data_IF_637366446655
#
_entry.id   IF_637366446655
#
_cell.length_a   1.000
_cell.length_b   1.000
_cell.length_c   1.000
_cell.angle_alpha   90.00
_cell.angle_beta   90.00
_cell.angle_gamma   90.00
#
_symmetry.space_group_name_H-M   'P 1'
#
loop_
_entity.id
_entity.type
_entity.pdbx_description
1 polymer ?
#
# COMPACT_ATOMS: atom_id res chain seq x y z
N UNK A 1 31.24 52.28 34.92
CA UNK A 1 30.52 51.88 36.12
C UNK A 1 29.50 50.68 34.65
N UNK A 2 29.45 49.92 33.74
CA UNK A 2 30.24 48.86 33.61
C UNK A 2 29.19 47.91 33.83
N UNK A 3 28.77 47.08 33.40
CA UNK A 3 28.91 46.18 32.37
C UNK A 3 27.48 44.98 32.35
N UNK A 4 26.91 44.68 30.93
CA UNK A 4 27.45 43.37 30.39
C UNK A 4 27.14 42.05 31.02
N UNK A 5 27.03 41.32 30.14
CA UNK A 5 26.68 39.24 30.59
C UNK A 5 24.81 39.56 30.79
N UNK A 6 24.85 38.40 30.96
CA UNK A 6 24.65 37.05 29.57
C UNK A 6 23.73 35.91 30.39
N UNK A 7 23.14 35.54 29.35
CA UNK A 7 22.57 33.99 29.43
C UNK A 7 21.21 33.19 30.02
N UNK A 8 20.73 32.65 29.70
CA UNK A 8 20.21 31.11 30.07
C UNK A 8 19.46 30.59 30.96
N UNK A 9 18.15 29.85 30.64
CA UNK A 9 17.91 28.64 30.79
C UNK A 9 17.75 27.90 32.08
N UNK A 10 17.09 27.15 32.42
CA UNK A 10 16.28 26.30 32.45
C UNK A 10 15.16 25.77 33.48
N UNK A 11 14.19 24.96 32.87
CA UNK A 11 13.65 24.07 33.72
C UNK A 11 12.59 24.43 34.96
N UNK A 12 10.65 24.57 34.40
CA UNK A 12 10.08 23.79 35.44
C UNK A 12 9.70 22.27 35.29
N UNK A 13 10.12 21.37 36.14
CA UNK A 13 9.75 20.34 36.37
C UNK A 13 8.23 20.17 36.43
N UNK A 14 6.98 19.18 35.93
CA UNK A 14 5.80 18.34 36.01
C UNK A 14 6.17 17.23 36.26
N UNK A 15 5.96 16.87 37.27
CA UNK A 15 6.39 15.38 37.53
C UNK A 15 5.37 14.43 37.49
N UNK A 16 5.57 13.22 36.98
CA UNK A 16 4.68 12.16 36.51
C UNK A 16 3.44 11.12 37.48
N UNK A 17 2.73 11.10 37.06
CA UNK A 17 1.89 9.64 36.98
C UNK A 17 1.34 8.89 38.24
N UNK A 18 0.92 8.30 38.47
CA UNK A 18 -0.53 7.92 37.18
C UNK A 18 -1.80 7.35 37.84
N UNK A 19 -2.76 7.15 37.19
CA UNK A 19 -4.43 5.94 37.29
C UNK A 19 -5.03 5.79 35.79
N UNK A 20 -4.60 4.72 35.65
CA UNK A 20 -5.32 4.01 34.88
C UNK A 20 -6.70 3.47 35.21
N UNK A 21 -7.91 3.15 34.62
CA UNK A 21 -8.88 2.28 34.34
C UNK A 21 -9.85 2.66 33.31
N UNK A 22 -9.86 2.38 32.26
CA UNK A 22 -10.82 2.48 31.20
C UNK A 22 -12.33 2.40 31.76
N UNK A 23 -13.51 2.91 30.69
CA UNK A 23 -14.41 2.20 29.98
C UNK A 23 -14.85 2.74 28.08
N UNK A 24 -15.11 2.06 27.54
CA UNK A 24 -15.09 2.53 26.13
C UNK A 24 -16.81 2.32 26.06
N UNK A 25 -16.99 2.86 25.66
CA UNK A 25 -18.68 3.33 24.69
C UNK A 25 -18.59 3.26 23.14
N UNK A 26 -18.54 2.38 22.79
CA UNK A 26 -18.65 2.16 21.00
C UNK A 26 -19.94 2.30 21.14
N UNK A 27 -20.17 3.61 20.40
CA UNK A 27 -21.60 3.97 19.81
C UNK A 27 -21.43 3.64 18.37
N UNK A 28 -22.41 2.52 17.75
CA UNK A 28 -22.54 1.84 16.32
C UNK A 28 -23.18 3.56 15.92
N UNK A 29 -22.85 4.29 15.33
CA UNK A 29 -22.75 5.21 14.43
C UNK A 29 -22.59 5.33 12.67
N UNK A 30 -23.23 4.46 12.33
CA UNK A 30 -22.88 3.83 10.83
C UNK A 30 -22.62 5.52 10.31
N UNK A 31 -21.11 5.34 9.80
CA UNK A 31 -20.51 6.12 8.94
C UNK A 31 -21.12 7.14 8.01
N UNK A 32 -21.64 8.35 8.12
CA UNK A 32 -22.66 8.26 7.36
C UNK A 32 -21.89 9.37 5.63
N UNK A 33 -21.47 8.19 4.83
CA UNK A 33 -20.73 8.52 3.75
C UNK A 33 -21.09 9.94 3.49
N UNK A 34 -22.46 10.52 2.79
CA UNK A 34 -23.15 11.39 2.70
C UNK A 34 -22.84 12.82 3.61
N UNK A 35 -22.27 12.95 4.88
CA UNK A 35 -21.73 14.18 5.30
C UNK A 35 -19.84 14.61 4.78
N UNK A 36 -19.21 13.24 4.99
CA UNK A 36 -18.10 12.90 4.32
C UNK A 36 -18.44 13.66 3.09
N UNK A 37 -18.85 13.17 2.30
CA UNK A 37 -19.26 13.67 0.41
C UNK A 37 -19.03 14.97 0.62
N UNK A 38 -20.22 16.07 1.68
CA UNK A 38 -20.25 17.39 1.66
C UNK A 38 -19.87 17.87 2.16
N UNK A 39 -18.23 17.37 3.36
CA UNK A 39 -17.34 18.20 4.21
C UNK A 39 -16.38 18.20 2.86
N UNK A 40 -16.10 16.81 2.29
CA UNK A 40 -15.07 17.15 0.92
C UNK A 40 -15.77 18.01 -0.22
N UNK A 41 -16.78 18.24 -0.63
CA UNK A 41 -17.61 19.01 -1.64
C UNK A 41 -17.39 20.26 -0.93
N UNK A 42 -17.50 20.48 0.26
CA UNK A 42 -16.68 21.99 0.69
C UNK A 42 -15.53 22.51 0.72
N UNK A 43 -14.93 21.65 1.36
CA UNK A 43 -13.66 21.45 1.03
C UNK A 43 -13.00 21.93 -0.59
N UNK A 44 -13.28 21.56 -0.96
CA UNK A 44 -12.87 21.03 -2.50
C UNK A 44 -13.71 22.88 -3.11
N UNK A 45 -14.70 23.16 -3.12
CA UNK A 45 -15.02 24.46 -3.42
C UNK A 45 -14.53 25.30 -2.80
N UNK A 46 -14.01 25.46 -1.78
CA UNK A 46 -13.42 26.46 -1.43
C UNK A 46 -11.92 26.56 -2.05
N UNK A 47 -11.41 25.48 -1.84
CA UNK A 47 -10.24 25.53 -2.70
C UNK A 47 -10.24 25.40 -4.43
N UNK A 48 -11.23 25.68 -4.94
CA UNK A 48 -11.36 25.42 -6.40
C UNK A 48 -11.50 26.70 -6.72
N UNK A 49 -12.04 27.50 -5.58
CA UNK A 49 -12.61 29.13 -6.07
C UNK A 49 -11.16 30.54 -5.71
N UNK A 50 -10.33 29.64 -4.69
CA UNK A 50 -9.09 30.22 -4.70
C UNK A 50 -7.94 30.11 -5.77
N UNK A 51 -8.34 28.81 -6.06
CA UNK A 51 -7.61 28.18 -7.33
C UNK A 51 -8.16 29.24 -8.71
N UNK A 52 -9.28 29.39 -8.59
CA UNK A 52 -10.01 29.94 -10.02
C UNK A 52 -9.51 31.69 -10.12
N UNK A 53 -9.08 31.84 -8.92
CA UNK A 53 -8.18 33.80 -8.69
C UNK A 53 -6.70 33.76 -9.35
N UNK A 54 -6.00 32.28 -9.16
CA UNK A 54 -4.89 32.24 -9.59
C UNK A 54 -5.05 31.58 -10.84
N UNK A 55 -5.59 31.18 -11.63
CA UNK A 55 -6.01 30.56 -12.55
C UNK A 55 -6.35 31.72 -13.50
N UNK A 56 -7.19 33.10 -13.33
CA UNK A 56 -7.21 33.83 -13.95
C UNK A 56 -6.45 34.64 -14.19
N UNK A 57 -5.39 34.54 -12.78
CA UNK A 57 -4.18 35.46 -13.08
C UNK A 57 -3.33 35.10 -13.70
N UNK A 58 -3.05 33.47 -13.96
CA UNK A 58 -2.28 32.98 -15.14
C UNK A 58 -2.99 33.22 -16.13
N UNK A 59 -3.83 33.47 -16.72
CA UNK A 59 -4.43 33.57 -18.26
C UNK A 59 -4.54 34.69 -18.30
N UNK A 60 -4.57 35.84 -17.21
CA UNK A 60 -4.25 37.14 -17.54
C UNK A 60 -2.61 37.55 -17.88
N UNK A 61 -1.63 36.60 -17.45
CA UNK A 61 -0.53 36.86 -17.44
C UNK A 61 -0.21 36.19 -18.39
N UNK A 62 -0.52 34.72 -19.22
CA UNK A 62 -0.44 34.02 -20.30
C UNK A 62 -0.69 35.46 -21.65
N UNK A 63 -2.08 36.45 -21.36
CA UNK A 63 -3.01 36.93 -22.86
C UNK A 63 -1.28 37.59 -22.64
N UNK A 64 -1.38 38.76 -21.58
CA UNK A 64 -0.05 39.62 -21.40
C UNK A 64 1.34 39.28 -22.41
N UNK A 65 1.58 38.17 -21.67
CA UNK A 65 2.94 37.44 -22.68
C UNK A 65 2.68 37.01 -24.15
N UNK A 66 1.84 36.84 -24.46
CA UNK A 66 1.44 36.50 -25.87
C UNK A 66 1.20 38.23 -26.33
N UNK A 67 0.19 39.39 -25.81
CA UNK A 67 0.65 40.21 -26.98
C UNK A 67 1.86 40.97 -26.97
N UNK A 68 2.67 40.81 -26.05
CA UNK A 68 4.20 41.33 -25.49
C UNK A 68 4.95 40.73 -27.16
N UNK A 69 4.92 39.24 -27.21
CA UNK A 69 5.69 38.65 -28.03
C UNK A 69 4.62 39.02 -29.58
N UNK A 70 4.05 39.30 -29.76
CA UNK A 70 2.78 39.23 -31.29
C UNK A 70 3.72 40.96 -31.90
N UNK A 71 3.81 41.67 -31.12
CA UNK A 71 4.46 42.79 -31.65
C UNK A 71 6.12 43.21 -31.76
N UNK A 72 6.50 41.98 -32.17
CA UNK A 72 8.16 42.12 -32.15
C UNK A 72 8.42 41.94 -33.77
N UNK A 73 8.92 42.58 -34.73
CA UNK A 73 9.38 42.89 -35.79
C UNK A 73 10.38 41.36 -36.06
N UNK A 74 10.48 40.98 -37.39
CA UNK A 74 11.20 40.05 -38.23
C UNK A 74 12.87 39.94 -37.73
N UNK A 75 13.33 40.63 -36.88
CA UNK A 75 14.99 40.46 -36.45
C UNK A 75 14.58 39.61 -35.19
N UNK A 76 13.69 39.91 -34.28
CA UNK A 76 13.41 39.05 -33.53
C UNK A 76 12.92 37.35 -32.97
N UNK A 77 12.33 37.23 -34.95
CA UNK A 77 12.13 35.64 -34.88
C UNK A 77 13.30 35.11 -34.74
N UNK A 78 14.60 35.35 -35.20
CA UNK A 78 15.41 34.52 -34.63
C UNK A 78 15.92 33.74 -33.16
N UNK A 79 15.94 35.31 -32.68
CA UNK A 79 16.05 34.99 -31.36
C UNK A 79 14.50 34.42 -30.21
N UNK A 80 13.46 34.46 -31.48
CA UNK A 80 12.19 33.67 -30.51
C UNK A 80 12.00 32.43 -30.82
N UNK A 81 12.95 31.74 -31.65
CA UNK A 81 13.33 30.18 -32.08
C UNK A 81 14.33 29.50 -31.38
N UNK A 82 14.76 30.58 -30.36
CA UNK A 82 15.90 29.95 -29.41
C UNK A 82 14.98 30.12 -28.10
N UNK A 83 14.22 31.38 -27.64
CA UNK A 83 12.52 31.74 -26.98
C UNK A 83 12.17 30.54 -26.68
N UNK A 84 11.47 30.10 -28.17
CA UNK A 84 10.61 28.80 -27.99
C UNK A 84 11.14 27.64 -27.68
N UNK A 85 12.35 27.51 -28.01
CA UNK A 85 13.00 26.17 -28.00
C UNK A 85 13.12 26.41 -25.80
N UNK A 86 13.48 27.89 -25.70
CA UNK A 86 13.74 27.46 -23.96
C UNK A 86 12.28 27.29 -23.80
N UNK A 87 11.88 27.83 -24.03
CA UNK A 87 10.32 27.46 -23.19
C UNK A 87 9.71 26.26 -23.28
N UNK A 88 9.75 25.74 -24.63
CA UNK A 88 9.53 23.92 -25.03
C UNK A 88 10.18 22.96 -24.06
N UNK A 89 11.68 23.35 -23.80
CA UNK A 89 12.36 22.39 -22.89
C UNK A 89 11.82 22.99 -21.27
N UNK A 90 11.48 24.16 -20.92
CA UNK A 90 10.70 24.46 -19.75
C UNK A 90 9.23 23.68 -19.27
N UNK A 91 8.38 24.22 -20.50
CA UNK A 91 7.10 22.86 -20.48
C UNK A 91 7.00 21.47 -20.03
N UNK A 92 8.38 21.10 -20.87
CA UNK A 92 8.88 19.69 -20.85
C UNK A 92 8.96 18.74 -19.45
N UNK A 93 9.86 19.98 -18.82
CA UNK A 93 10.37 19.94 -17.40
C UNK A 93 9.26 19.89 -16.67
N UNK A 94 8.62 20.87 -16.50
CA UNK A 94 7.29 21.14 -16.28
C UNK A 94 6.36 19.60 -16.25
N UNK A 95 5.99 19.44 -17.41
CA UNK A 95 5.51 18.53 -17.33
C UNK A 95 5.63 17.22 -16.93
N UNK A 96 7.28 17.00 -16.64
CA UNK A 96 8.02 15.65 -16.64
C UNK A 96 8.12 15.20 -14.86
N UNK A 97 7.59 16.97 -13.78
CA UNK A 97 8.00 17.26 -12.62
C UNK A 97 6.62 16.78 -12.37
N UNK A 98 5.32 17.54 -12.78
CA UNK A 98 3.80 17.16 -12.66
C UNK A 98 3.49 15.84 -12.87
N UNK A 99 4.05 15.26 -13.58
CA UNK A 99 3.92 13.81 -13.81
C UNK A 99 4.71 12.71 -12.92
N UNK A 100 5.59 13.07 -12.09
CA UNK A 100 6.58 12.42 -10.88
C UNK A 100 5.61 12.96 -9.61
N UNK A 101 5.28 14.28 -9.80
CA UNK A 101 4.20 14.33 -8.38
C UNK A 101 3.16 14.10 -8.28
N UNK A 102 1.92 13.81 -9.89
CA UNK A 102 1.42 12.80 -9.44
C UNK A 102 1.33 11.48 -9.64
N UNK A 103 2.48 10.81 -10.13
CA UNK A 103 3.01 9.63 -10.04
C UNK A 103 3.20 8.88 -7.94
N UNK A 104 4.17 10.22 -7.78
CA UNK A 104 4.28 9.94 -5.73
C UNK A 104 3.48 10.12 -5.26
N UNK A 105 1.92 11.01 -5.62
CA UNK A 105 1.06 11.62 -4.89
C UNK A 105 0.42 9.52 -5.11
N UNK A 106 -0.39 9.29 -6.49
CA UNK A 106 -0.76 7.89 -6.40
C UNK A 106 0.10 6.91 -5.65
N UNK A 107 1.29 6.66 -5.84
CA UNK A 107 1.64 5.86 -4.70
C UNK A 107 1.55 5.61 -3.35
N UNK A 108 1.41 6.88 -2.89
CA UNK A 108 0.88 7.56 -1.09
C UNK A 108 -0.18 7.11 -1.06
N UNK A 109 -1.04 7.25 -2.19
CA UNK A 109 -2.67 6.63 -2.06
C UNK A 109 -2.71 5.60 -1.82
N UNK A 110 -1.79 4.76 -2.75
CA UNK A 110 -2.08 3.48 -2.97
C UNK A 110 -1.50 2.18 -1.92
N UNK A 111 -0.75 3.19 -1.35
CA UNK A 111 0.29 2.73 0.10
C UNK A 111 -0.95 2.75 1.56
N UNK A 112 -1.77 3.56 1.19
CA UNK A 112 -2.82 4.43 2.13
C UNK A 112 -4.00 3.27 2.12
N UNK A 113 -4.15 2.35 0.67
CA UNK A 113 -5.21 1.57 0.61
C UNK A 113 -4.82 0.17 0.83
N UNK A 114 -3.45 -0.18 0.95
CA UNK A 114 -2.92 -1.23 1.19
C UNK A 114 -2.63 -1.82 2.62
N UNK A 115 -2.34 -0.50 3.89
CA UNK A 115 -2.66 -0.02 4.90
C UNK A 115 -3.71 -0.69 5.41
N UNK A 116 -5.27 0.10 4.75
CA UNK A 116 -6.45 0.06 5.02
C UNK A 116 -6.83 -1.49 4.76
N UNK A 117 -6.49 -2.03 4.44
CA UNK A 117 -6.92 -3.71 3.86
C UNK A 117 -5.44 -4.46 4.70
N UNK A 118 -4.99 -3.58 6.10
CA UNK A 118 -3.99 -4.72 6.55
C UNK A 118 -3.11 -5.23 6.30
N UNK A 119 -2.54 -4.56 4.95
CA UNK A 119 -1.45 -5.53 4.31
C UNK A 119 -0.14 -4.05 4.45
N UNK A 120 1.17 -4.67 4.41
CA UNK A 120 2.32 -3.36 4.72
C UNK A 120 3.13 -3.91 3.37
N UNK A 121 2.91 -3.05 2.92
CA UNK A 121 3.48 -3.05 1.13
C UNK A 121 4.67 -2.48 0.87
N UNK A 122 5.90 -2.86 0.36
CA UNK A 122 7.53 -2.14 0.11
C UNK A 122 7.05 -1.41 -1.03
N UNK A 123 8.14 -0.47 -1.05
CA UNK A 123 7.99 0.89 -2.04
C UNK A 123 8.59 0.26 -3.37
N UNK A 124 9.03 -1.10 -3.57
CA UNK A 124 9.21 -1.87 -5.26
C UNK A 124 7.74 -2.07 -5.38
N UNK A 125 7.12 -3.34 -4.42
CA UNK A 125 5.50 -3.33 -5.03
C UNK A 125 4.83 -2.03 -5.44
N UNK A 126 4.84 -1.27 -4.62
CA UNK A 126 3.82 0.09 -4.58
C UNK A 126 4.24 0.40 -6.09
N UNK A 127 5.44 0.68 -6.72
CA UNK A 127 6.06 1.19 -7.84
C UNK A 127 5.37 0.39 -8.97
N UNK A 128 5.21 -0.76 -8.66
CA UNK A 128 4.71 -1.81 -9.95
C UNK A 128 3.60 -1.64 -9.95
N UNK A 129 2.46 -1.43 -8.65
CA UNK A 129 1.44 -1.73 -8.59
C UNK A 129 0.94 -0.71 -9.31
N UNK A 130 1.57 0.51 -9.39
CA UNK A 130 0.94 2.48 -9.45
C UNK A 130 1.59 2.79 -10.97
N UNK A 131 1.01 2.43 -12.11
CA UNK A 131 0.86 3.21 -13.44
C UNK A 131 0.15 4.36 -13.75
N UNK A 132 0.48 4.99 -14.97
CA UNK A 132 -0.03 6.38 -15.11
C UNK A 132 -1.54 6.17 -15.49
N UNK A 133 -2.14 5.54 -15.63
CA UNK A 133 -3.73 4.89 -15.93
C UNK A 133 -4.42 4.36 -14.35
N UNK A 134 -4.93 5.42 -13.79
CA UNK A 134 -5.57 5.50 -12.28
C UNK A 134 -6.65 4.19 -12.75
N UNK A 135 -6.92 3.86 -13.62
CA UNK A 135 -8.07 2.92 -13.44
C UNK A 135 -7.22 1.32 -13.53
N UNK A 136 -6.36 1.06 -14.41
CA UNK A 136 -5.05 0.04 -13.85
C UNK A 136 -4.66 0.27 -13.09
N UNK A 137 -4.35 1.41 -12.45
CA UNK A 137 -3.60 0.74 -10.88
C UNK A 137 -4.72 0.72 -9.68
N UNK A 138 -5.51 0.95 -10.08
CA UNK A 138 -6.92 0.52 -8.94
C UNK A 138 -7.64 -1.53 -9.18
N UNK A 139 -7.40 -1.84 -10.59
CA UNK A 139 -7.42 -2.81 -10.72
C UNK A 139 -6.33 -3.97 -10.21
N UNK A 140 -4.84 -3.20 -10.57
CA UNK A 140 -3.59 -3.81 -10.05
C UNK A 140 -4.17 -4.08 -8.09
N UNK A 141 -4.42 -3.16 -7.75
CA UNK A 141 -4.26 -3.02 -5.94
C UNK A 141 -5.35 -4.25 -5.88
N UNK A 142 -6.63 -3.87 -6.49
CA UNK A 142 -7.55 -5.16 -5.93
C UNK A 142 -6.93 -6.51 -6.07
N UNK A 143 -6.58 -6.65 -7.34
CA UNK A 143 -5.90 -8.04 -7.92
C UNK A 143 -4.99 -8.26 -6.59
N UNK A 144 -4.12 -7.61 -6.50
CA UNK A 144 -3.11 -8.23 -5.67
C UNK A 144 -3.69 -8.60 -3.85
N UNK A 145 -4.55 -7.29 -3.62
CA UNK A 145 -5.35 -7.95 -2.22
C UNK A 145 -5.62 -8.62 -2.36
N UNK A 146 -6.27 -9.33 -3.43
CA UNK A 146 -7.21 -10.82 -3.25
C UNK A 146 -6.73 -11.77 -3.52
N UNK A 147 -5.35 -11.47 -4.50
CA UNK A 147 -4.73 -12.55 -4.13
C UNK A 147 -3.97 -12.86 -2.63
N UNK A 148 -3.20 -11.57 -2.18
CA UNK A 148 -3.19 -12.02 -0.78
C UNK A 148 -3.85 -12.31 0.67
N UNK A 149 -5.00 -11.81 0.23
CA UNK A 149 -6.30 -12.71 1.29
C UNK A 149 -6.86 -13.80 1.04
N UNK A 150 -6.42 -14.55 -0.83
CA UNK A 150 -6.26 -16.07 -0.77
C UNK A 150 -5.45 -17.15 -0.41
N UNK A 151 -4.07 -15.93 -0.30
CA UNK A 151 -3.11 -16.75 0.45
C UNK A 151 -3.12 -16.97 1.97
N UNK A 152 -3.26 -15.73 2.68
CA UNK A 152 -3.63 -15.76 3.92
C UNK A 152 -4.73 -16.83 4.39
N UNK A 153 -5.54 -17.14 3.60
CA UNK A 153 -6.76 -17.91 3.70
C UNK A 153 -6.59 -19.37 4.02
N UNK A 154 -5.43 -19.54 2.77
CA UNK A 154 -5.02 -21.20 2.63
C UNK A 154 -4.00 -21.47 3.46
N UNK A 155 -3.04 -20.24 3.52
CA UNK A 155 -1.67 -20.63 4.65
C UNK A 155 -2.81 -20.90 6.27
N UNK A 156 -3.45 -19.94 6.62
CA UNK A 156 -4.76 -20.40 7.97
C UNK A 156 -5.19 -21.45 8.02
N UNK A 157 -6.07 -21.95 6.88
CA UNK A 157 -6.50 -23.73 6.72
C UNK A 157 -5.49 -24.36 7.23
N UNK A 158 -4.51 -24.28 6.29
CA UNK A 158 -3.22 -25.35 6.49
C UNK A 158 -2.75 -25.36 8.14
N UNK A 159 -2.42 -24.55 8.63
CA UNK A 159 -1.93 -24.00 10.17
C UNK A 159 -3.23 -24.92 10.74
N UNK A 160 -4.80 -24.19 10.70
CA UNK A 160 -5.46 -24.62 11.61
C UNK A 160 -6.16 -26.10 11.29
N UNK A 161 -5.48 -26.92 10.17
CA UNK A 161 -5.79 -28.15 9.76
C UNK A 161 -4.64 -29.04 10.57
N UNK A 162 -3.71 -28.52 11.05
CA UNK A 162 -2.75 -28.92 11.90
C UNK A 162 -1.81 -30.11 11.12
N UNK A 163 -1.12 -30.15 11.31
CA UNK A 163 -0.18 -31.43 10.78
C UNK A 163 -0.01 -32.78 11.95
N UNK A 164 -1.47 -33.42 11.91
CA UNK A 164 -1.69 -34.71 12.30
C UNK A 164 -0.77 -35.48 11.79
N UNK A 165 0.16 -36.28 11.88
CA UNK A 165 0.75 -37.28 11.80
C UNK A 165 -0.22 -38.44 11.12
N UNK A 166 0.15 -38.27 10.03
CA UNK A 166 -0.66 -39.55 8.76
C UNK A 166 -0.10 -40.63 9.64
N UNK A 167 -0.81 -41.68 10.91
CA UNK A 167 -0.50 -42.36 11.22
C UNK A 167 -1.08 -43.28 10.30
N UNK A 168 -1.14 -43.85 9.07
CA UNK A 168 -1.96 -44.70 8.21
C UNK A 168 -1.66 -45.92 9.34
N UNK A 169 -2.79 -46.06 10.22
CA UNK A 169 -2.94 -47.41 10.53
C UNK A 169 -3.42 -48.55 9.90
N UNK A 170 -2.66 -48.56 8.90
CA UNK A 170 -2.71 -49.66 7.83
C UNK A 170 -1.66 -50.75 8.50
N UNK A 171 -1.99 -51.70 8.82
CA UNK A 171 -1.68 -53.36 9.29
C UNK A 171 0.02 -53.25 7.98
N UNK A 172 0.77 -53.55 7.88
CA UNK A 172 1.97 -52.90 6.87
C UNK A 172 1.55 -54.31 6.09
N UNK A 173 0.83 -55.48 6.31
CA UNK A 173 0.88 -56.21 5.74
C UNK A 173 -0.06 -57.13 6.02
N UNK A 174 -1.06 -57.62 5.28
CA UNK A 174 -2.05 -58.35 5.63
C UNK A 174 -1.90 -59.58 5.81
N UNK A 175 -2.46 -61.06 6.17
CA UNK A 175 -2.48 -62.48 6.67
C UNK A 175 -1.26 -63.34 4.98
N UNK A 176 -2.26 -62.63 4.31
CA UNK A 176 -2.05 -63.55 3.14
C UNK A 176 -0.68 -63.04 2.24
N UNK A 177 -0.36 -61.61 2.67
CA UNK A 177 1.32 -61.46 2.13
C UNK A 177 2.42 -62.31 3.35
N UNK A 178 1.77 -62.23 4.77
CA UNK A 178 2.54 -63.06 5.48
C UNK A 178 2.69 -64.37 5.17
N UNK A 179 1.51 -64.76 4.93
CA UNK A 179 1.61 -66.79 4.12
C UNK A 179 2.98 -66.44 2.97
N UNK A 180 2.95 -65.33 2.45
CA UNK A 180 3.98 -65.63 0.54
C UNK A 180 5.25 -65.57 1.41
N UNK A 181 5.33 -65.00 2.65
CA UNK A 181 6.60 -65.07 3.31
C UNK A 181 7.44 -66.47 2.61
N UNK A 182 8.31 -66.74 2.04
CA UNK A 182 8.87 -68.15 2.00
C UNK A 182 9.90 -68.88 2.92
N UNK A 183 10.55 -67.72 3.78
CA UNK A 183 11.39 -68.19 4.85
C UNK A 183 10.29 -68.33 6.05
N UNK A 184 10.68 -69.57 6.74
CA UNK A 184 9.47 -69.74 7.81
C UNK A 184 10.41 -68.87 9.00
N UNK A 185 11.29 -68.49 9.38
CA UNK A 185 11.62 -68.11 10.46
C UNK A 185 11.39 -66.00 10.30
N UNK A 186 11.48 -65.86 8.86
CA UNK A 186 11.21 -64.57 9.22
C UNK A 186 9.51 -64.57 8.97
N UNK A 187 8.89 -65.64 8.33
CA UNK A 187 7.07 -65.49 8.72
C UNK A 187 6.92 -65.69 9.94
N UNK A 188 7.46 -66.10 10.95
CA UNK A 188 7.51 -66.63 12.30
C UNK A 188 7.33 -64.86 12.85
N UNK A 189 8.44 -64.07 12.85
CA UNK A 189 8.72 -63.05 13.28
C UNK A 189 7.82 -61.99 12.47
N UNK A 190 7.41 -62.08 11.75
CA UNK A 190 6.38 -61.24 11.16
C UNK A 190 4.94 -61.62 11.27
N UNK A 191 4.94 -62.78 11.89
CA UNK A 191 3.41 -62.73 12.85
C UNK A 191 3.66 -62.75 14.16
N UNK A 192 4.47 -62.33 14.56
CA UNK A 192 4.50 -62.03 15.67
C UNK A 192 4.53 -60.45 16.23
N UNK A 193 5.20 -59.53 15.11
CA UNK A 193 5.03 -58.50 14.70
C UNK A 193 3.52 -57.90 14.80
N UNK A 194 2.54 -58.79 13.86
CA UNK A 194 1.58 -58.75 13.23
C UNK A 194 0.44 -59.72 14.07
N UNK A 195 0.49 -59.60 15.42
CA UNK A 195 -0.18 -60.91 16.03
C UNK A 195 -1.72 -60.34 16.08
N UNK A 196 -2.00 -58.93 15.59
CA UNK A 196 -3.59 -58.87 15.77
C UNK A 196 -4.34 -59.25 14.76
N UNK A 197 -3.12 -59.55 13.41
CA UNK A 197 -4.07 -60.53 12.25
C UNK A 197 -4.64 -62.03 12.74
N UNK A 198 -3.66 -62.38 13.73
CA UNK A 198 -4.04 -64.06 13.72
C UNK A 198 -5.05 -63.88 15.07
N UNK A 199 -5.23 -63.21 15.82
CA UNK A 199 -6.28 -63.27 17.10
C UNK A 199 -8.00 -62.83 16.43
N UNK A 200 -8.90 -63.79 16.94
CA UNK A 200 -9.88 -64.02 17.08
C UNK A 200 -10.73 -64.37 18.23
#
# INVERSE_FOLDING_TARGET
>A
MDDNKNTETQEQQVTEQPKDAGTDPREDKQLDGDELVKKLQKRIGKEQNEKHSLQDQLDKANAKIKELQSGKSIKNLSDEDKDKKAEDEKDKEIASLRAQITRRDNIKQTDEVFKDAGLTVGDDVLNMVVVDDDKQTYANVQALIKYTNQIQSGVKKELLKGSTPRNNGKPTMTKVEISKIKDPIKRQKVIAENLDLYKH
#
